data_IF_983662126766
#
_entry.id   IF_983662126766
#
_cell.length_a   1.000
_cell.length_b   1.000
_cell.length_c   1.000
_cell.angle_alpha   90.00
_cell.angle_beta   90.00
_cell.angle_gamma   90.00
#
_symmetry.space_group_name_H-M   'P 1'
#
loop_
_entity.id
_entity.type
_entity.pdbx_description
1 polymer ?
#
# COMPACT_ATOMS: atom_id res chain seq x y z
N UNK A 1 0.71 1.78 8.50
CA UNK A 1 0.25 0.40 8.49
C UNK A 1 -0.81 0.54 9.96
N UNK A 2 -1.65 0.06 10.21
CA UNK A 2 -2.42 0.08 10.85
C UNK A 2 -2.08 -0.83 12.30
N UNK A 3 -2.24 -0.51 13.50
CA UNK A 3 -1.71 -1.54 14.48
C UNK A 3 -2.56 -2.75 14.43
N UNK A 4 -3.27 -2.78 13.91
CA UNK A 4 -4.59 -4.12 13.63
C UNK A 4 -3.63 -5.18 13.20
N UNK A 5 -2.77 -4.52 11.50
CA UNK A 5 -2.51 -5.37 10.97
C UNK A 5 -1.01 -6.13 11.70
N UNK A 6 -0.37 -5.39 12.36
CA UNK A 6 0.99 -5.70 13.02
C UNK A 6 0.59 -6.68 14.25
N UNK A 7 -0.91 -6.62 14.69
CA UNK A 7 -0.75 -7.69 15.64
C UNK A 7 -1.36 -8.66 15.08
N UNK A 8 -2.05 -8.55 14.20
CA UNK A 8 -2.33 -10.04 13.44
C UNK A 8 -1.26 -10.57 12.73
N UNK A 9 -0.13 -9.63 12.55
CA UNK A 9 1.26 -10.74 12.04
C UNK A 9 1.86 -11.18 13.29
N UNK A 10 2.05 -11.14 14.30
CA UNK A 10 2.41 -11.61 15.21
C UNK A 10 1.89 -12.56 16.07
N UNK A 11 0.24 -12.28 15.95
CA UNK A 11 -0.64 -13.25 15.87
C UNK A 11 -0.30 -15.02 15.38
N UNK A 12 -0.74 -14.35 14.28
CA UNK A 12 -0.42 -15.55 12.93
C UNK A 12 1.02 -16.46 12.69
N UNK A 13 2.26 -15.05 13.22
CA UNK A 13 3.72 -15.62 13.59
C UNK A 13 3.84 -16.58 14.50
N UNK A 14 3.26 -16.23 15.50
CA UNK A 14 3.34 -17.53 16.97
C UNK A 14 2.16 -18.56 16.56
N UNK A 15 1.00 -18.19 15.93
CA UNK A 15 0.89 -19.70 15.27
C UNK A 15 1.66 -20.24 14.83
N UNK A 16 2.34 -19.90 13.71
CA UNK A 16 3.65 -20.71 12.51
C UNK A 16 4.55 -21.28 13.52
N UNK A 17 4.83 -20.26 14.43
CA UNK A 17 6.16 -20.88 15.32
C UNK A 17 5.71 -22.02 16.09
N UNK A 18 4.62 -21.94 16.65
CA UNK A 18 4.06 -23.11 17.39
C UNK A 18 3.80 -24.18 16.93
N UNK A 19 3.11 -24.48 15.26
CA UNK A 19 2.69 -25.43 15.30
C UNK A 19 3.60 -26.21 14.28
N UNK A 20 4.30 -25.22 13.69
CA UNK A 20 5.72 -25.82 12.70
C UNK A 20 6.52 -27.01 13.01
N UNK A 21 6.49 -27.14 13.72
CA UNK A 21 7.29 -28.57 14.71
C UNK A 21 6.26 -29.78 14.43
N UNK A 22 5.44 -29.49 14.29
CA UNK A 22 3.90 -30.57 14.49
C UNK A 22 3.37 -31.06 12.80
N UNK A 23 4.00 -30.07 12.12
CA UNK A 23 3.08 -30.05 10.87
C UNK A 23 3.76 -31.36 10.21
N UNK A 24 4.75 -31.86 10.39
CA UNK A 24 5.79 -33.50 9.67
C UNK A 24 4.35 -34.23 9.73
N UNK A 25 3.56 -34.49 11.12
CA UNK A 25 2.89 -35.49 11.60
C UNK A 25 1.53 -35.44 10.30
N UNK A 26 0.89 -33.97 9.79
CA UNK A 26 -0.06 -34.35 8.71
C UNK A 26 0.39 -34.80 7.41
N UNK A 27 1.40 -35.42 7.10
CA UNK A 27 2.06 -36.07 5.66
C UNK A 27 2.79 -34.56 5.17
N UNK A 28 3.19 -34.95 4.23
CA UNK A 28 4.07 -34.10 3.50
C UNK A 28 3.23 -33.00 2.45
N UNK A 29 2.36 -33.54 1.65
CA UNK A 29 0.92 -33.00 1.03
C UNK A 29 0.75 -31.68 1.72
N UNK A 30 -0.40 -32.00 2.80
CA UNK A 30 -1.18 -30.90 3.31
C UNK A 30 -0.26 -30.09 4.64
N UNK A 31 1.16 -30.60 5.11
CA UNK A 31 2.38 -30.03 5.62
C UNK A 31 2.51 -28.74 4.91
N UNK A 32 2.43 -28.77 3.44
CA UNK A 32 3.20 -27.71 2.29
C UNK A 32 1.98 -27.18 2.15
N UNK A 33 0.85 -27.82 1.81
CA UNK A 33 -0.11 -26.57 1.67
C UNK A 33 -0.27 -25.63 2.53
N UNK A 34 -0.49 -25.87 4.20
CA UNK A 34 -0.68 -25.33 5.18
C UNK A 34 0.62 -24.28 5.22
N UNK A 35 1.70 -24.88 5.25
CA UNK A 35 2.93 -23.61 5.27
C UNK A 35 2.33 -22.69 4.18
N UNK A 36 2.58 -23.35 2.73
CA UNK A 36 2.33 -21.75 1.48
C UNK A 36 1.17 -21.12 1.96
N UNK A 37 -0.23 -21.59 2.41
CA UNK A 37 -0.99 -21.00 3.10
C UNK A 37 -0.79 -19.46 4.21
N UNK A 38 -0.17 -20.21 4.86
CA UNK A 38 0.63 -19.54 6.42
C UNK A 38 1.47 -18.21 5.42
N UNK A 39 2.48 -18.81 4.72
CA UNK A 39 3.47 -18.04 4.60
C UNK A 39 3.30 -16.75 3.57
N UNK A 40 1.68 -17.32 2.90
CA UNK A 40 1.46 -15.83 1.62
C UNK A 40 0.01 -15.34 2.79
N UNK A 41 0.03 -15.47 3.77
CA UNK A 41 -0.75 -14.82 4.94
C UNK A 41 -0.09 -13.92 5.88
N UNK A 42 1.15 -14.14 5.94
CA UNK A 42 2.20 -13.31 7.03
C UNK A 42 2.83 -12.23 5.82
N UNK A 43 2.69 -12.89 5.00
CA UNK A 43 3.85 -12.02 3.77
C UNK A 43 2.62 -10.61 3.19
N UNK A 44 0.99 -11.21 2.87
CA UNK A 44 0.05 -10.37 2.99
C UNK A 44 0.19 -9.09 3.89
N UNK A 45 -0.13 -9.73 5.32
CA UNK A 45 0.26 -8.88 6.34
C UNK A 45 0.82 -7.76 6.65
N UNK A 46 2.65 -8.79 6.47
CA UNK A 46 3.47 -8.01 6.51
C UNK A 46 3.80 -6.90 5.27
N UNK A 47 3.10 -7.11 4.30
CA UNK A 47 2.82 -6.31 3.14
C UNK A 47 1.95 -4.95 3.28
N UNK A 48 0.77 -5.35 3.96
CA UNK A 48 -0.26 -4.33 4.13
C UNK A 48 -1.42 -4.01 3.23
N UNK A 49 -0.82 -4.93 1.99
CA UNK A 49 -1.86 -4.88 0.94
C UNK A 49 -1.69 -6.35 0.41
N UNK A 50 -3.18 -6.46 -0.26
CA UNK A 50 -3.51 -7.71 -0.55
C UNK A 50 -3.10 -7.64 -2.07
N UNK A 51 -2.10 -8.06 -3.13
CA UNK A 51 -1.29 -7.97 -3.98
C UNK A 51 -0.49 -9.29 -4.21
N UNK A 52 -0.47 -9.79 -5.83
CA UNK A 52 0.31 -10.75 -5.76
C UNK A 52 2.03 -11.18 -5.14
N UNK A 53 2.39 -9.78 -5.45
CA UNK A 53 3.95 -9.80 -4.93
C UNK A 53 3.73 -10.43 -3.75
N UNK A 54 3.37 -9.47 -2.73
CA UNK A 54 3.11 -10.42 -1.28
C UNK A 54 2.96 -11.98 -1.52
N UNK A 55 1.73 -12.59 -2.44
CA UNK A 55 1.27 -13.72 -2.19
C UNK A 55 2.46 -14.64 -3.08
N UNK A 56 3.21 -14.28 -3.78
CA UNK A 56 4.64 -15.02 -4.71
C UNK A 56 5.82 -14.63 -4.03
N UNK A 57 5.61 -13.83 -2.74
CA UNK A 57 7.00 -13.42 -1.74
C UNK A 57 6.75 -14.30 -0.60
N UNK A 58 5.73 -14.83 0.04
CA UNK A 58 4.74 -15.67 0.51
C UNK A 58 5.25 -17.41 0.14
N UNK A 59 4.54 -17.46 -0.82
CA UNK A 59 5.18 -18.99 -1.25
C UNK A 59 6.16 -18.98 -2.02
N UNK A 60 7.46 -18.14 -2.05
CA UNK A 60 8.62 -18.30 -1.96
C UNK A 60 9.53 -18.63 -0.88
N UNK A 61 8.62 -18.21 0.07
CA UNK A 61 9.48 -18.37 1.57
C UNK A 61 8.92 -19.65 1.98
N UNK A 62 7.79 -20.32 1.94
CA UNK A 62 7.68 -21.89 2.51
C UNK A 62 8.64 -22.69 1.65
N UNK A 63 8.75 -22.52 0.09
CA UNK A 63 9.45 -23.54 -0.38
C UNK A 63 11.23 -22.91 0.24
N UNK A 64 11.78 -22.00 -0.10
CA UNK A 64 12.54 -21.33 0.18
C UNK A 64 13.05 -22.17 2.23
N UNK A 65 12.44 -21.87 2.80
CA UNK A 65 12.73 -22.43 4.35
C UNK A 65 12.36 -23.69 4.41
N UNK A 66 11.64 -24.44 3.75
CA UNK A 66 11.66 -25.91 3.60
C UNK A 66 12.86 -26.43 2.50
N UNK A 67 13.75 -25.77 1.81
CA UNK A 67 14.73 -26.04 1.46
C UNK A 67 16.02 -25.68 2.06
N UNK A 68 16.22 -24.82 2.86
CA UNK A 68 16.93 -24.64 3.89
C UNK A 68 17.20 -25.50 5.39
N UNK A 69 15.76 -25.96 5.81
CA UNK A 69 15.65 -26.41 6.54
C UNK A 69 16.27 -28.03 6.88
N UNK A 70 16.48 -28.09 5.30
CA UNK A 70 17.56 -29.57 5.51
C UNK A 70 18.99 -29.12 5.91
N UNK A 71 18.88 -28.41 5.32
CA UNK A 71 20.89 -27.47 6.16
C UNK A 71 21.08 -27.39 7.46
N UNK A 72 19.76 -25.67 8.11
CA UNK A 72 20.49 -25.95 9.56
C UNK A 72 18.55 -25.10 9.40
N UNK A 73 18.12 -25.03 10.59
CA UNK A 73 16.47 -24.44 10.96
C UNK A 73 16.50 -23.24 11.37
N UNK A 74 17.59 -22.57 12.00
CA UNK A 74 17.73 -20.56 11.93
C UNK A 74 18.18 -20.31 10.59
N UNK A 75 18.95 -21.00 9.50
CA UNK A 75 19.13 -20.81 8.36
C UNK A 75 17.59 -20.89 7.17
N UNK A 76 16.87 -21.40 7.55
CA UNK A 76 15.32 -21.84 7.22
C UNK A 76 14.87 -20.48 7.64
N UNK A 77 14.61 -19.97 8.83
CA UNK A 77 13.36 -19.11 9.62
C UNK A 77 14.21 -17.90 9.11
N UNK A 78 15.21 -17.65 8.82
CA UNK A 78 16.13 -16.09 8.66
C UNK A 78 15.69 -15.71 7.16
N UNK A 79 15.67 -17.08 6.09
CA UNK A 79 15.48 -16.82 4.64
C UNK A 79 13.75 -16.68 4.49
N UNK A 80 13.14 -17.54 5.49
CA UNK A 80 11.95 -17.88 5.39
C UNK A 80 11.29 -15.91 5.93
N UNK A 81 11.58 -15.66 6.88
CA UNK A 81 11.48 -13.95 7.30
C UNK A 81 11.69 -13.05 6.20
N UNK A 82 12.88 -13.41 5.86
CA UNK A 82 13.67 -12.14 4.66
C UNK A 82 12.36 -11.89 3.35
N UNK A 83 12.17 -12.72 2.92
CA UNK A 83 11.08 -13.39 1.74
C UNK A 83 9.62 -12.89 2.51
N UNK A 84 9.39 -13.61 3.37
CA UNK A 84 8.10 -13.00 3.88
C UNK A 84 7.78 -11.58 3.60
N UNK A 85 8.69 -11.12 4.10
CA UNK A 85 9.36 -9.10 4.19
C UNK A 85 9.48 -8.47 2.70
N UNK A 86 9.91 -9.54 1.75
CA UNK A 86 10.18 -9.60 0.72
C UNK A 86 9.63 -7.75 -0.24
N UNK A 87 8.15 -8.19 -0.43
CA UNK A 87 7.54 -7.14 -0.98
C UNK A 87 7.43 -5.65 -0.15
N UNK A 88 7.46 -5.71 1.49
CA UNK A 88 7.83 -4.17 2.02
C UNK A 88 9.03 -3.87 1.75
N UNK A 89 10.54 -4.40 1.70
CA UNK A 89 11.40 -4.46 1.07
C UNK A 89 11.88 -3.67 0.14
N UNK A 90 11.20 -4.10 -1.27
CA UNK A 90 10.49 -3.46 -2.33
C UNK A 90 10.53 -1.99 -2.08
N UNK A 91 9.64 -1.91 -0.95
CA UNK A 91 9.06 -0.47 -0.80
C UNK A 91 9.35 0.68 0.37
N UNK A 92 10.67 0.10 0.69
CA UNK A 92 11.94 0.88 1.13
C UNK A 92 12.58 1.89 0.07
N UNK A 93 12.67 3.38 0.68
CA UNK A 93 13.27 4.13 -0.46
C UNK A 93 14.70 3.64 -0.66
N UNK A 94 15.32 4.06 0.49
CA UNK A 94 16.68 4.71 0.72
C UNK A 94 17.56 3.02 0.26
N UNK A 95 18.91 3.00 -0.50
CA UNK A 95 19.36 1.72 -0.59
C UNK A 95 19.69 1.26 0.86
N UNK A 96 20.67 1.50 1.70
CA UNK A 96 21.06 1.38 3.02
C UNK A 96 19.58 1.07 3.87
N UNK A 97 18.71 1.81 4.18
CA UNK A 97 17.40 1.10 4.78
C UNK A 97 16.60 0.17 4.29
N UNK A 98 16.86 -0.05 2.63
CA UNK A 98 16.40 -1.31 2.30
C UNK A 98 17.10 -2.54 2.60
N UNK A 99 18.70 -2.46 2.69
CA UNK A 99 19.86 -3.47 3.30
C UNK A 99 19.65 -3.43 5.00
N UNK A 100 19.65 -2.66 5.66
CA UNK A 100 19.31 -2.39 7.29
C UNK A 100 18.20 -3.30 7.17
N UNK A 101 17.05 -3.27 6.45
CA UNK A 101 15.34 -4.05 6.80
C UNK A 101 16.00 -5.71 6.08
N UNK A 102 16.44 -5.98 4.84
CA UNK A 102 17.16 -7.53 4.85
C UNK A 102 17.49 -8.04 5.84
N UNK A 103 18.52 -7.12 5.77
CA UNK A 103 19.73 -7.88 7.65
C UNK A 103 18.48 -8.06 8.26
N UNK A 104 17.71 -7.02 9.14
CA UNK A 104 17.10 -7.13 10.58
C UNK A 104 15.87 -8.37 9.69
N UNK A 105 15.45 -8.68 8.84
CA UNK A 105 14.67 -9.64 8.31
C UNK A 105 15.12 -11.11 8.99
N UNK A 106 16.62 -11.10 8.14
CA UNK A 106 17.47 -12.33 8.04
C UNK A 106 17.82 -12.17 9.75
N UNK A 107 18.32 -11.56 10.26
CA UNK A 107 18.73 -11.35 11.56
C UNK A 107 17.62 -11.70 12.74
N UNK A 108 16.58 -11.15 12.54
CA UNK A 108 15.58 -11.70 13.54
C UNK A 108 14.73 -13.06 13.31
N UNK A 109 15.10 -13.70 11.92
CA UNK A 109 14.64 -14.91 11.69
C UNK A 109 15.41 -16.16 11.76
N UNK A 110 16.67 -16.10 12.17
CA UNK A 110 17.72 -16.73 12.73
C UNK A 110 17.37 -16.50 14.14
N UNK A 111 17.43 -16.04 14.79
CA UNK A 111 17.09 -15.61 16.04
C UNK A 111 16.22 -16.38 16.61
N UNK A 112 15.36 -15.94 15.40
CA UNK A 112 14.07 -16.91 16.16
C UNK A 112 13.78 -18.04 16.15
N UNK A 113 14.37 -18.47 14.99
CA UNK A 113 14.31 -20.28 14.42
C UNK A 113 15.54 -20.84 15.80
N UNK A 114 16.80 -20.15 16.05
CA UNK A 114 18.05 -20.72 17.28
C UNK A 114 16.96 -20.88 18.22
N UNK A 115 15.20 -19.74 19.02
CA UNK A 115 14.93 -19.65 20.02
C UNK A 115 14.20 -20.99 19.78
N UNK A 116 13.12 -20.91 18.98
CA UNK A 116 12.38 -22.60 18.75
C UNK A 116 12.80 -23.98 19.13
N UNK A 117 14.25 -23.85 17.82
CA UNK A 117 15.09 -24.92 18.35
C UNK A 117 15.63 -25.10 19.30
N UNK A 118 16.15 -24.35 20.22
CA UNK A 118 16.72 -24.76 21.89
C UNK A 118 15.88 -25.52 22.61
N UNK A 119 14.10 -24.92 22.34
CA UNK A 119 13.06 -25.21 23.08
C UNK A 119 12.06 -26.64 23.00
N UNK A 120 13.03 -26.77 21.51
CA UNK A 120 12.04 -27.41 20.84
C UNK A 120 11.91 -29.32 21.39
N UNK A 121 12.73 -29.68 22.78
CA UNK A 121 12.34 -31.24 22.98
C UNK A 121 11.69 -30.56 24.45
N UNK A 122 11.11 -29.43 24.74
CA UNK A 122 10.69 -28.50 26.33
C UNK A 122 9.25 -29.03 26.45
N UNK A 123 8.65 -28.80 27.13
CA UNK A 123 7.00 -29.59 27.74
C UNK A 123 6.42 -28.18 26.58
N UNK A 124 5.00 -28.43 26.16
CA UNK A 124 4.07 -27.89 25.35
C UNK A 124 4.05 -26.25 25.65
N UNK A 125 3.83 -26.05 27.29
CA UNK A 125 4.04 -24.57 27.35
C UNK A 125 5.50 -23.76 27.44
N UNK A 126 6.41 -24.30 27.52
CA UNK A 126 7.65 -23.38 27.51
C UNK A 126 8.05 -23.20 25.31
N UNK A 127 7.34 -24.53 24.88
CA UNK A 127 7.06 -24.35 23.20
C UNK A 127 6.40 -23.48 22.76
N UNK A 128 5.32 -23.01 23.53
CA UNK A 128 4.25 -21.59 23.03
C UNK A 128 4.89 -20.60 23.50
N UNK A 129 5.72 -20.61 24.79
CA UNK A 129 6.68 -19.56 24.98
C UNK A 129 7.08 -18.95 24.11
N UNK A 130 8.21 -19.69 23.91
CA UNK A 130 9.50 -19.94 22.95
C UNK A 130 8.92 -19.67 21.45
N UNK A 131 7.82 -19.71 20.76
CA UNK A 131 7.24 -19.54 19.59
C UNK A 131 6.46 -17.80 19.59
N UNK A 132 5.95 -17.04 20.52
CA UNK A 132 5.23 -16.12 20.96
C UNK A 132 6.98 -15.11 20.94
N UNK A 133 7.58 -15.62 21.75
CA UNK A 133 9.50 -14.78 21.48
C UNK A 133 9.84 -14.86 19.82
N UNK A 134 9.96 -16.07 19.06
CA UNK A 134 10.28 -15.67 18.00
C UNK A 134 9.57 -14.98 17.52
N UNK A 135 8.26 -15.40 17.49
CA UNK A 135 6.87 -14.15 16.72
C UNK A 135 7.20 -12.20 17.02
N UNK A 136 7.65 -12.23 18.02
CA UNK A 136 7.78 -11.16 18.34
C UNK A 136 9.46 -10.73 17.66
N UNK A 137 10.14 -11.71 18.11
CA UNK A 137 11.74 -11.00 17.17
C UNK A 137 11.27 -11.04 15.72
N UNK A 138 10.45 -12.04 15.07
CA UNK A 138 10.43 -11.78 13.59
C UNK A 138 9.57 -10.73 13.05
N UNK A 139 9.17 -9.92 14.23
CA UNK A 139 8.19 -8.56 13.68
C UNK A 139 9.49 -7.16 13.93
N UNK A 140 10.70 -7.68 13.92
CA UNK A 140 11.86 -6.43 14.27
C UNK A 140 11.78 -5.41 12.60
N UNK A 141 11.60 -6.12 11.69
CA UNK A 141 11.75 -5.49 10.58
C UNK A 141 10.53 -4.77 10.26
N UNK A 142 9.74 -4.40 11.22
CA UNK A 142 8.74 -2.99 11.18
C UNK A 142 9.17 -1.72 11.80
N UNK A 143 10.27 -2.23 12.70
CA UNK A 143 10.94 -0.68 12.90
C UNK A 143 11.77 -0.17 11.90
N UNK A 144 11.94 -0.72 10.61
CA UNK A 144 11.89 -0.16 9.41
C UNK A 144 11.14 0.27 8.72
N UNK A 145 10.76 2.03 8.12
CA UNK A 145 9.63 2.25 7.69
C UNK A 145 9.64 2.21 6.23
N UNK A 146 9.00 1.73 5.45
CA UNK A 146 8.52 1.05 4.09
C UNK A 146 7.28 2.50 3.56
N UNK A 147 7.88 2.67 2.40
CA UNK A 147 6.54 3.66 1.83
C UNK A 147 5.46 3.31 1.42
N UNK A 148 4.36 4.08 1.60
CA UNK A 148 2.73 3.62 1.72
C UNK A 148 2.67 3.10 0.36
N UNK A 149 2.12 1.62 0.30
CA UNK A 149 1.64 1.02 -0.78
C UNK A 149 1.18 1.65 -1.91
N UNK A 150 0.47 2.79 -1.93
CA UNK A 150 -0.08 3.23 -2.83
C UNK A 150 0.99 4.52 -3.79
N UNK A 151 1.51 5.19 -2.53
CA UNK A 151 2.57 6.37 -2.72
C UNK A 151 3.87 5.66 -3.63
N UNK A 152 4.19 4.27 -2.98
CA UNK A 152 4.82 3.15 -3.90
C UNK A 152 4.27 2.92 -5.63
N UNK A 153 3.09 2.70 -5.52
CA UNK A 153 2.65 2.33 -6.85
C UNK A 153 2.51 3.08 -7.54
N UNK A 154 2.52 4.34 -7.68
CA UNK A 154 2.40 5.88 -8.61
C UNK A 154 3.85 5.97 -8.43
N UNK A 155 4.45 5.73 -7.94
CA UNK A 155 6.14 6.71 -7.93
C UNK A 155 6.93 5.39 -8.73
N UNK A 156 6.18 4.07 -8.46
CA UNK A 156 6.59 2.95 -9.81
C UNK A 156 6.04 3.18 -11.38
N UNK A 157 4.94 3.67 -10.80
CA UNK A 157 4.05 4.45 -12.32
C UNK A 157 4.84 5.28 -13.07
N UNK A 158 5.14 6.44 -12.36
CA UNK A 158 5.84 7.72 -12.73
C UNK A 158 7.31 6.71 -13.62
N UNK A 159 8.35 5.91 -13.15
CA UNK A 159 9.17 5.94 -13.63
C UNK A 159 9.04 4.78 -15.26
N UNK A 160 7.73 4.31 -15.00
CA UNK A 160 7.29 3.31 -16.22
C UNK A 160 6.78 3.97 -17.56
N UNK A 161 6.34 5.26 -16.88
CA UNK A 161 5.14 5.96 -18.02
C UNK A 161 6.51 7.35 -18.56
N UNK A 162 6.39 7.33 -19.86
CA UNK A 162 6.68 8.89 -20.36
C UNK A 162 6.10 9.63 -20.46
N UNK A 163 6.57 11.10 -20.73
CA UNK A 163 5.95 12.74 -21.02
C UNK A 163 4.91 12.87 -19.77
N UNK A 164 4.10 14.05 -19.67
CA UNK A 164 3.46 14.77 -18.61
C UNK A 164 2.97 14.31 -17.38
N UNK A 165 2.19 12.70 -17.85
CA UNK A 165 1.86 12.02 -16.78
C UNK A 165 2.66 11.63 -15.94
N UNK A 166 3.68 11.60 -15.90
CA UNK A 166 5.04 11.21 -15.26
C UNK A 166 4.97 12.01 -13.95
N UNK A 167 5.01 13.34 -14.22
CA UNK A 167 5.12 14.03 -13.16
C UNK A 167 3.54 14.49 -12.42
N UNK A 168 2.84 13.93 -12.80
CA UNK A 168 1.58 13.69 -12.32
C UNK A 168 1.18 12.15 -11.08
N UNK A 169 1.98 11.43 -11.75
CA UNK A 169 2.17 10.63 -11.04
C UNK A 169 3.02 10.07 -9.80
N UNK A 170 4.01 11.14 -10.42
CA UNK A 170 5.20 11.97 -9.11
C UNK A 170 4.51 12.80 -8.25
N UNK A 171 4.00 13.50 -8.43
CA UNK A 171 2.81 14.37 -7.79
C UNK A 171 2.05 13.79 -6.49
N UNK A 172 1.18 12.67 -7.19
CA UNK A 172 0.40 12.07 -6.72
C UNK A 172 1.33 11.20 -5.36
N UNK A 173 2.30 10.64 -5.38
CA UNK A 173 2.70 10.06 -5.27
C UNK A 173 3.59 10.61 -3.92
N UNK A 174 4.08 12.07 -4.23
CA UNK A 174 4.50 13.11 -3.16
C UNK A 174 3.33 13.48 -1.87
N UNK A 175 2.30 13.36 -2.91
CA UNK A 175 1.03 14.07 -1.73
C UNK A 175 0.63 13.25 -0.90
N UNK A 176 0.75 11.87 -1.12
CA UNK A 176 0.27 10.15 -0.75
C UNK A 176 1.24 10.40 0.75
N UNK A 177 2.17 10.47 0.99
CA UNK A 177 3.49 10.88 1.51
C UNK A 177 3.33 11.60 2.92
N UNK A 178 2.74 12.57 2.15
CA UNK A 178 2.56 13.75 2.76
C UNK A 178 1.12 13.73 3.95
N UNK A 179 -0.12 13.32 3.13
CA UNK A 179 -1.30 12.71 3.43
C UNK A 179 -1.35 12.24 4.20
N UNK A 180 -0.25 11.44 4.76
CA UNK A 180 -0.35 10.23 5.85
C UNK A 180 -0.40 10.90 7.09
N UNK A 181 -0.31 11.52 7.82
CA UNK A 181 -0.59 12.20 8.88
C UNK A 181 -1.62 13.09 9.02
N UNK A 182 -2.11 13.19 8.50
CA UNK A 182 -3.36 14.21 8.05
C UNK A 182 -4.78 13.87 8.95
N UNK A 183 -5.07 14.48 10.43
CA UNK A 183 -6.35 13.58 10.97
C UNK A 183 -7.35 14.33 10.24
N UNK A 184 -8.37 13.20 9.15
CA UNK A 184 -9.63 13.17 8.53
C UNK A 184 -11.03 12.66 9.79
N UNK A 185 -11.79 13.08 9.33
CA UNK A 185 -13.10 12.54 10.17
C UNK A 185 -13.09 10.81 9.40
N UNK A 186 -14.01 9.94 9.43
CA UNK A 186 -14.55 8.80 9.42
C UNK A 186 -15.06 8.82 7.63
N UNK A 187 -15.91 9.73 7.16
CA UNK A 187 -16.52 10.19 6.33
C UNK A 187 -15.62 10.52 5.24
N UNK A 188 -14.77 11.35 5.64
CA UNK A 188 -13.79 12.38 4.66
C UNK A 188 -12.49 11.38 4.19
N UNK A 189 -12.25 10.65 5.41
CA UNK A 189 -11.71 9.76 4.67
C UNK A 189 -11.53 8.89 3.94
N UNK A 190 -12.96 8.44 4.02
CA UNK A 190 -13.40 7.31 2.72
C UNK A 190 -13.31 7.79 1.90
N UNK A 191 -13.93 9.17 1.25
CA UNK A 191 -14.31 9.39 0.29
C UNK A 191 -12.95 9.91 -0.24
N UNK A 192 -11.72 10.14 0.56
CA UNK A 192 -10.34 10.74 -0.09
C UNK A 192 -9.86 8.82 -0.28
N UNK A 193 -9.91 8.10 0.45
CA UNK A 193 -9.71 6.53 0.04
C UNK A 193 -9.95 6.17 -1.27
N UNK A 194 -11.35 6.33 -1.53
CA UNK A 194 -12.02 6.61 -2.83
C UNK A 194 -11.31 6.97 -4.07
N UNK A 195 -10.78 8.24 -3.91
CA UNK A 195 -10.29 8.97 -4.70
C UNK A 195 -9.45 8.76 -5.27
N UNK A 196 -8.46 8.25 -4.06
CA UNK A 196 -6.98 7.59 -4.25
C UNK A 196 -7.20 6.09 -4.71
N UNK A 197 -7.80 5.19 -5.11
CA UNK A 197 -8.18 4.14 -5.32
C UNK A 197 -8.56 4.10 -6.74
N UNK A 198 -9.30 5.27 -7.44
CA UNK A 198 -9.53 5.50 -8.63
C UNK A 198 -8.79 5.87 -9.09
N UNK A 199 -7.68 7.11 -8.07
CA UNK A 199 -6.12 7.14 -9.56
C UNK A 199 -5.43 6.18 -9.86
N UNK A 200 -5.58 5.08 -8.48
CA UNK A 200 -4.66 3.79 -9.07
C UNK A 200 -5.19 2.96 -10.25
N UNK A 201 -6.29 2.99 -10.08
CA UNK A 201 -7.35 2.18 -11.12
C UNK A 201 -6.66 2.74 -12.53
N UNK A 202 -6.65 4.17 -12.81
CA UNK A 202 -6.55 4.75 -14.19
C UNK A 202 -4.85 4.93 -14.15
N UNK A 203 -3.67 5.13 -13.04
CA UNK A 203 -2.62 4.72 -13.41
C UNK A 203 -2.40 3.48 -13.94
N UNK A 204 -3.14 2.17 -13.20
CA UNK A 204 -3.17 0.86 -13.72
C UNK A 204 -3.51 0.64 -14.97
N UNK A 205 -4.45 1.35 -15.52
CA UNK A 205 -5.58 1.22 -16.65
C UNK A 205 -4.28 1.75 -17.79
N UNK A 206 -3.78 3.04 -17.69
CA UNK A 206 -2.91 4.26 -18.31
C UNK A 206 -1.48 3.12 -18.96
N UNK A 207 -0.82 2.36 -18.04
CA UNK A 207 0.42 1.29 -17.87
C UNK A 207 0.19 0.35 -18.62
N UNK A 208 -1.09 -0.01 -18.95
CA UNK A 208 -1.48 -1.23 -19.66
C UNK A 208 -1.75 -1.10 -20.94
N UNK A 209 -2.28 0.20 -21.39
CA UNK A 209 -2.47 0.51 -22.76
C UNK A 209 -0.94 0.84 -23.15
N UNK A 210 -0.32 1.56 -22.35
CA UNK A 210 1.28 1.86 -22.69
C UNK A 210 2.11 0.90 -23.12
N UNK A 211 1.85 -0.63 -22.35
CA UNK A 211 2.49 -1.85 -23.00
C UNK A 211 1.89 -2.24 -24.32
N UNK A 212 1.49 -2.19 -24.27
CA UNK A 212 0.07 -2.90 -25.27
C UNK A 212 0.13 -2.11 -26.99
N UNK A 213 0.59 -1.13 -26.75
CA UNK A 213 0.63 -0.34 -28.31
C UNK A 213 2.45 0.05 -28.39
N UNK A 214 2.97 -0.85 -28.92
CA UNK A 214 3.94 -0.99 -29.85
C UNK A 214 3.21 -0.28 -31.29
N UNK A 215 2.10 0.19 -31.40
CA UNK A 215 2.11 0.45 -32.68
C UNK A 215 0.72 1.50 -32.56
N UNK A 216 1.22 3.10 -32.54
CA UNK A 216 -0.17 3.91 -31.88
C UNK A 216 -0.98 4.60 -33.10
N UNK A 217 -2.21 4.08 -32.81
CA UNK A 217 -3.50 4.32 -33.41
C UNK A 217 -3.68 5.44 -32.57
N UNK A 218 -4.71 6.29 -33.99
CA UNK A 218 -5.02 7.72 -33.50
C UNK A 218 -6.22 7.61 -32.48
N UNK A 219 -7.07 6.20 -32.08
CA UNK A 219 -8.15 6.40 -31.61
C UNK A 219 -7.69 6.25 -29.96
N UNK A 220 -5.92 5.69 -29.59
CA UNK A 220 -5.52 5.16 -28.44
C UNK A 220 -4.75 6.27 -28.08
N UNK A 221 -4.65 7.37 -28.68
CA UNK A 221 -4.00 8.63 -28.56
C UNK A 221 -5.14 9.28 -27.74
N UNK A 222 -6.28 9.21 -28.20
CA UNK A 222 -7.19 10.21 -27.60
C UNK A 222 -7.40 9.32 -26.68
N UNK A 223 -8.05 8.18 -26.19
CA UNK A 223 -8.36 7.29 -24.99
C UNK A 223 -6.91 7.84 -23.98
N UNK A 224 -5.64 7.66 -24.36
CA UNK A 224 -4.69 8.01 -23.85
C UNK A 224 -4.15 9.42 -22.87
N UNK A 225 -4.81 10.73 -23.78
CA UNK A 225 -5.10 11.78 -23.80
C UNK A 225 -6.27 12.16 -22.88
N UNK A 226 -6.99 11.20 -22.80
CA UNK A 226 -8.65 11.22 -21.69
C UNK A 226 -8.55 11.09 -20.44
N UNK A 227 -7.17 9.69 -20.56
CA UNK A 227 -7.19 9.17 -19.37
C UNK A 227 -5.77 10.26 -18.42
N UNK A 228 -5.00 10.99 -19.17
CA UNK A 228 -3.83 11.95 -18.73
C UNK A 228 -4.62 13.14 -17.79
N UNK A 229 -5.67 13.25 -18.70
CA UNK A 229 -6.50 14.53 -18.18
C UNK A 229 -7.07 13.98 -16.83
N UNK A 230 -7.98 13.04 -16.86
CA UNK A 230 -8.44 12.81 -16.11
C UNK A 230 -7.71 12.24 -14.72
N UNK A 231 -6.74 11.87 -14.67
CA UNK A 231 -5.38 11.62 -13.79
C UNK A 231 -5.50 12.80 -13.10
N UNK A 232 -5.12 14.16 -14.12
CA UNK A 232 -5.00 15.24 -13.35
C UNK A 232 -5.80 15.22 -12.41
N UNK A 233 -7.18 16.12 -13.06
CA UNK A 233 -8.17 15.86 -12.29
C UNK A 233 -8.68 15.12 -10.76
N UNK A 234 -7.59 14.03 -10.77
CA UNK A 234 -7.74 13.58 -9.63
C UNK A 234 -6.73 13.26 -8.85
N UNK A 235 -5.65 14.53 -9.42
CA UNK A 235 -4.50 14.71 -8.16
C UNK A 235 -4.74 16.35 -7.87
N UNK A 236 -5.08 16.89 -8.83
CA UNK A 236 -5.75 18.24 -8.21
C UNK A 236 -6.85 18.63 -7.21
N UNK A 237 -7.95 17.41 -7.23
CA UNK A 237 -8.95 17.52 -6.23
C UNK A 237 -8.17 16.91 -4.79
N UNK A 238 -7.38 15.95 -4.91
CA UNK A 238 -6.76 15.58 -3.86
C UNK A 238 -5.89 16.49 -3.26
N UNK A 239 -5.02 17.27 -3.96
CA UNK A 239 -4.01 18.22 -3.40
C UNK A 239 -5.25 19.08 -3.13
N UNK A 240 -6.06 19.75 -3.38
CA UNK A 240 -6.81 20.85 -2.95
C UNK A 240 -7.55 20.07 -1.52
N UNK A 241 -7.85 18.90 -1.76
CA UNK A 241 -8.08 18.83 -0.27
C UNK A 241 -7.59 18.57 1.11
N UNK A 242 -5.73 18.07 0.54
CA UNK A 242 -4.99 17.80 1.79
C UNK A 242 -4.98 19.49 2.19
N UNK A 243 -4.36 20.39 1.14
CA UNK A 243 -4.29 22.06 1.46
C UNK A 243 -5.44 22.28 2.16
N UNK A 244 -6.81 21.89 1.88
CA UNK A 244 -7.88 22.69 2.92
C UNK A 244 -7.90 21.80 4.22
N UNK A 245 -7.52 20.75 4.52
CA UNK A 245 -7.18 20.31 5.58
C UNK A 245 -6.41 20.49 6.58
N UNK A 246 -5.13 20.75 6.10
CA UNK A 246 -4.01 21.78 6.29
C UNK A 246 -3.96 22.72 7.09
N UNK A 247 -4.94 23.50 6.11
CA UNK A 247 -5.15 25.06 6.16
C UNK A 247 -6.17 25.02 7.54
N UNK A 248 -7.06 24.23 7.60
CA UNK A 248 -7.81 24.10 8.65
C UNK A 248 -7.40 23.49 9.73
N UNK A 249 -6.14 22.37 9.83
CA UNK A 249 -5.79 22.17 11.09
C UNK A 249 -4.48 23.24 11.61
N UNK A 250 -3.82 24.00 10.52
CA UNK A 250 -3.38 25.39 11.20
C UNK A 250 -4.18 26.07 12.17
N UNK A 251 -5.21 26.46 11.08
CA UNK A 251 -6.27 27.45 12.63
C UNK A 251 -6.11 26.93 13.71
N UNK A 252 -6.53 25.49 13.36
CA UNK A 252 -7.47 25.20 14.77
C UNK A 252 -6.01 25.26 15.61
N UNK A 253 -4.97 24.62 15.22
CA UNK A 253 -3.69 24.90 16.20
C UNK A 253 -3.15 26.32 16.57
N UNK A 254 -4.17 27.15 16.10
CA UNK A 254 -3.84 28.91 16.77
C UNK A 254 -3.45 29.66 15.65
N UNK A 255 -2.76 29.31 14.21
CA UNK A 255 -2.04 30.14 13.48
C UNK A 255 -2.98 30.43 12.50
N UNK A 256 -3.56 31.90 12.96
CA UNK A 256 -4.00 33.16 12.28
C UNK A 256 -5.32 33.33 11.58
N UNK A 257 -5.91 33.73 12.09
CA UNK A 257 -7.51 33.50 11.52
C UNK A 257 -7.29 34.16 10.38
N UNK A 258 -7.01 35.17 10.25
CA UNK A 258 -6.99 35.58 8.70
C UNK A 258 -6.72 34.41 7.13
N UNK A 259 -6.36 33.19 7.47
CA UNK A 259 -6.19 32.45 6.53
C UNK A 259 -7.33 31.90 6.35
N UNK A 260 -8.35 31.38 7.12
CA UNK A 260 -9.77 31.05 7.09
C UNK A 260 -10.31 31.94 6.47
N UNK A 261 -10.30 33.20 6.47
CA UNK A 261 -11.38 34.28 5.76
C UNK A 261 -11.19 34.10 3.89
N UNK A 262 -10.49 33.98 4.05
CA UNK A 262 -9.76 34.36 2.91
C UNK A 262 -10.42 32.61 2.26
N UNK A 263 -10.33 31.33 2.67
CA UNK A 263 -10.54 30.16 2.04
C UNK A 263 -12.05 30.41 1.95
N UNK A 264 -12.60 30.28 2.83
CA UNK A 264 -14.49 30.46 3.25
C UNK A 264 -15.09 31.52 2.01
N UNK A 265 -14.40 33.03 1.69
CA UNK A 265 -14.75 33.97 0.83
C UNK A 265 -13.70 33.34 -0.81
N UNK A 266 -13.01 32.43 -0.69
CA UNK A 266 -12.87 31.29 -1.94
C UNK A 266 -13.76 30.53 -2.87
N UNK A 267 -14.52 29.37 -1.36
CA UNK A 267 -15.66 28.82 -1.51
C UNK A 267 -16.79 29.19 -2.02
N UNK A 268 -17.33 30.40 -1.18
CA UNK A 268 -18.55 30.94 -1.81
C UNK A 268 -18.28 30.98 -3.42
N UNK A 269 -17.29 31.59 -3.42
CA UNK A 269 -17.36 32.47 -4.99
C UNK A 269 -17.29 31.36 -5.85
N UNK A 270 -16.59 29.68 -5.39
CA UNK A 270 -16.80 28.30 -6.36
C UNK A 270 -17.80 28.25 -6.55
N UNK A 271 -18.89 28.64 -5.36
CA UNK A 271 -20.75 27.73 -5.51
C UNK A 271 -20.91 28.78 -6.17
N UNK A 272 -20.69 29.97 -6.27
CA UNK A 272 -21.09 31.09 -7.08
C UNK A 272 -21.23 31.01 -8.61
N UNK A 273 -19.92 30.72 -8.71
CA UNK A 273 -19.39 30.36 -10.53
C UNK A 273 -20.29 29.10 -11.09
N UNK A 274 -20.83 28.03 -10.17
CA UNK A 274 -20.99 26.78 -10.39
C UNK A 274 -22.38 26.92 -10.74
N UNK A 275 -23.21 27.99 -9.46
CA UNK A 275 -24.69 28.33 -9.93
C UNK A 275 -24.87 28.60 -11.21
N UNK A 276 -23.87 30.08 -11.60
CA UNK A 276 -24.05 30.49 -12.93
C UNK A 276 -23.70 29.78 -14.16
N UNK A 277 -22.63 29.10 -13.57
CA UNK A 277 -22.48 27.86 -15.40
C UNK A 277 -23.53 27.23 -15.04
N UNK A 278 -24.56 26.57 -14.23
CA UNK A 278 -25.60 25.54 -14.13
C UNK A 278 -26.55 26.50 -14.90
N UNK A 279 -26.71 27.95 -14.70
CA UNK A 279 -28.34 28.94 -15.46
C UNK A 279 -27.46 28.79 -16.67
N UNK A 280 -26.46 29.42 -16.88
CA UNK A 280 -25.97 29.25 -18.39
C UNK A 280 -26.70 27.88 -19.04
N UNK A 281 -25.93 26.66 -18.48
CA UNK A 281 -26.14 25.33 -19.06
C UNK A 281 -27.73 25.16 -19.32
N UNK A 282 -28.66 25.71 -18.56
CA UNK A 282 -29.95 25.79 -18.19
C UNK A 282 -30.56 26.69 -19.75
N UNK A 283 -30.30 27.76 -19.71
CA UNK A 283 -31.11 28.75 -21.04
C UNK A 283 -30.11 28.38 -22.30
N UNK A 284 -29.05 27.46 -22.44
CA UNK A 284 -28.65 27.24 -23.87
C UNK A 284 -29.08 25.98 -23.90
N UNK A 285 -30.33 25.06 -22.96
CA UNK A 285 -30.22 23.69 -23.25
C UNK A 285 -32.31 24.33 -23.98
N UNK A 286 -32.54 25.51 -23.06
CA UNK A 286 -33.82 26.22 -23.87
C UNK A 286 -33.90 26.74 -25.03
N UNK A 287 -32.79 27.14 -25.21
CA UNK A 287 -32.86 27.86 -26.60
C UNK A 287 -32.85 26.62 -27.95
N UNK A 288 -32.27 26.00 -27.64
CA UNK A 288 -31.89 24.62 -28.33
C UNK A 288 -33.43 24.13 -28.54
N UNK A 289 -34.04 23.96 -27.30
CA UNK A 289 -35.49 22.80 -27.75
C UNK A 289 -36.36 24.28 -28.57
N UNK A 290 -36.03 25.52 -28.51
CA UNK A 290 -36.82 26.75 -29.04
C UNK A 290 -36.01 26.50 -30.50
N UNK A 291 -35.15 26.38 -31.13
CA UNK A 291 -35.01 26.07 -32.40
C UNK A 291 -35.42 24.89 -33.16
N UNK A 292 -35.58 24.05 -32.49
CA UNK A 292 -36.15 22.61 -33.11
C UNK A 292 -37.70 22.76 -33.05
N UNK A 293 -38.24 23.56 -32.32
CA UNK A 293 -39.72 23.42 -32.74
C UNK A 293 -40.14 24.45 -33.58
N UNK A 294 -39.61 25.15 -34.18
CA UNK A 294 -39.61 26.06 -35.01
C UNK A 294 -39.20 25.30 -36.75
#
# INVERSE_FOLDING_TARGET
>A
MSTMKRLGYVALSATYFVFAPFLHRLGALPASLVTVVLAALLALLASGTVDAVAVMFGAGAAFAGTLMGAVSPPLATAVFVALVFGERTLRVRVAGARLAHVGLALASGGAAGLVVQAYRGAGTATLAVAGLVAAVLVAAPFLIEADDPMAHALSLASRETRGPVAALFARGAELRRVAADVPLDRETAREVEDTWRALLGLATARLRLDRRERVVSPAAESILAKLDERIGRHVDVLARAYTAVDTAHAVRAGADDRSLQRVAEDHAAMDDESEALAEVEAALRADTLSERAS
#
